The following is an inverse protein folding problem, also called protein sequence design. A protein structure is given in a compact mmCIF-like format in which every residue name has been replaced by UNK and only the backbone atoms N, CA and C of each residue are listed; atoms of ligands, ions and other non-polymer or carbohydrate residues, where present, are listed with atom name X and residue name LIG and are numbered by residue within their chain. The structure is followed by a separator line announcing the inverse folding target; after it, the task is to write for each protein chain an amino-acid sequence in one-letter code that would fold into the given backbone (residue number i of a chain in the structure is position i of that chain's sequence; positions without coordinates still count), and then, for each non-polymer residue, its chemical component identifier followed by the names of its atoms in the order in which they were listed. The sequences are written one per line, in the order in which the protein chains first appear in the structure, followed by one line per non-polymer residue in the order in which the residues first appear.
data_IF_844813306243
#
_entry.id   IF_844813306243
#
_cell.length_a   1.000
_cell.length_b   1.000
_cell.length_c   1.000
_cell.angle_alpha   90.00
_cell.angle_beta   90.00
_cell.angle_gamma   90.00
#
_symmetry.space_group_name_H-M   'P 1'
#
loop_
_entity.id
_entity.type
_entity.pdbx_description
1 polymer ?
#
# COMPACT_ATOMS: atom_id res chain seq x y z
N UNK A 1 11.58 -7.71 22.96
CA UNK A 1 10.91 -8.93 23.10
C UNK A 1 10.28 -9.89 21.96
N UNK A 2 10.32 -10.36 21.59
CA UNK A 2 9.57 -11.17 19.85
C UNK A 2 8.11 -10.71 19.78
N UNK A 3 7.22 -9.90 19.71
CA UNK A 3 6.13 -9.60 19.27
C UNK A 3 5.27 -10.72 18.74
N UNK A 4 4.77 -11.60 19.58
CA UNK A 4 3.54 -12.95 19.03
C UNK A 4 2.74 -11.89 17.69
N UNK A 5 2.73 -12.23 16.46
CA UNK A 5 1.68 -11.80 15.77
C UNK A 5 0.57 -12.11 15.87
N UNK A 6 -0.67 -11.33 15.87
CA UNK A 6 -2.22 -11.96 15.80
C UNK A 6 -2.25 -13.12 14.77
N UNK A 7 -3.23 -13.84 14.84
CA UNK A 7 -3.45 -15.35 14.00
C UNK A 7 -3.52 -14.79 12.85
N UNK A 8 -4.49 -13.80 12.20
CA UNK A 8 -4.47 -13.32 11.16
C UNK A 8 -3.56 -13.15 10.64
N UNK A 9 -2.41 -12.32 11.04
CA UNK A 9 -1.14 -11.63 10.11
C UNK A 9 -0.47 -12.91 10.08
N UNK A 10 -0.23 -13.78 10.93
CA UNK A 10 0.25 -15.13 10.18
C UNK A 10 -0.80 -15.94 9.31
N UNK A 11 -1.25 -15.88 8.96
CA UNK A 11 -2.26 -16.75 8.24
C UNK A 11 -1.83 -15.61 6.57
N UNK A 12 -1.86 -14.48 6.69
CA UNK A 12 -1.86 -13.39 5.83
C UNK A 12 -0.21 -14.30 5.05
N UNK A 13 0.69 -13.81 6.25
CA UNK A 13 2.12 -14.34 5.89
C UNK A 13 2.65 -15.38 5.51
N UNK A 14 1.57 -16.27 5.61
CA UNK A 14 1.69 -17.68 5.10
C UNK A 14 1.47 -17.97 3.52
N UNK A 15 0.34 -16.99 3.28
CA UNK A 15 0.01 -17.19 2.12
C UNK A 15 0.71 -16.22 1.09
N UNK A 16 1.76 -15.26 1.46
CA UNK A 16 2.86 -14.80 0.91
C UNK A 16 4.18 -15.50 0.87
N UNK A 17 3.90 -16.38 1.54
CA UNK A 17 5.18 -17.33 1.25
C UNK A 17 6.37 -16.91 1.98
N UNK A 18 5.99 -15.65 3.32
CA UNK A 18 6.77 -15.14 4.14
C UNK A 18 6.97 -16.32 5.88
N UNK A 19 8.18 -16.93 5.81
CA UNK A 19 8.01 -17.98 7.16
C UNK A 19 9.02 -16.70 8.13
N UNK A 20 9.58 -16.42 7.55
CA UNK A 20 10.49 -14.57 8.64
C UNK A 20 10.51 -14.05 8.44
N UNK A 21 10.20 -12.72 9.21
CA UNK A 21 10.07 -11.41 9.38
C UNK A 21 11.33 -10.41 9.50
N UNK A 22 12.27 -11.31 10.13
CA UNK A 22 13.49 -11.06 11.57
C UNK A 22 14.16 -9.81 10.60
N UNK A 23 14.15 -9.90 8.96
CA UNK A 23 15.32 -9.40 8.26
C UNK A 23 14.38 -7.73 7.85
N UNK A 24 13.00 -7.49 8.26
CA UNK A 24 12.51 -6.18 7.98
C UNK A 24 12.11 -5.53 8.85
N UNK A 25 12.89 -5.35 10.04
CA UNK A 25 12.43 -4.81 11.63
C UNK A 25 13.17 -2.91 11.45
N UNK A 26 12.26 -2.49 12.07
CA UNK A 26 12.81 -1.25 11.98
C UNK A 26 13.50 -0.76 12.92
N UNK A 27 15.02 0.51 12.67
CA UNK A 27 16.27 0.18 13.01
C UNK A 27 15.34 2.10 13.62
N UNK A 28 15.02 2.20 14.87
CA UNK A 28 14.35 3.30 15.40
C UNK A 28 15.57 3.96 15.86
N UNK A 29 16.30 3.94 16.67
CA UNK A 29 17.51 4.06 17.24
C UNK A 29 19.25 4.24 16.62
N UNK A 30 19.71 4.97 17.23
CA UNK A 30 20.96 4.91 16.59
C UNK A 30 21.53 6.55 15.85
N UNK A 31 22.64 6.76 15.32
CA UNK A 31 22.79 7.69 13.93
C UNK A 31 21.77 7.82 12.92
N UNK A 32 20.80 9.00 12.81
CA UNK A 32 19.72 9.63 12.04
C UNK A 32 20.14 9.21 10.40
N UNK A 33 21.43 8.97 10.13
CA UNK A 33 21.47 8.17 8.79
C UNK A 33 20.90 7.00 8.90
N UNK A 34 21.25 5.91 9.84
CA UNK A 34 21.34 4.29 9.85
C UNK A 34 19.72 4.26 10.73
N UNK A 35 18.85 5.08 11.07
CA UNK A 35 17.53 4.88 11.06
C UNK A 35 16.32 4.38 10.35
N UNK A 36 15.62 3.87 10.28
CA UNK A 36 14.85 3.05 9.41
C UNK A 36 13.27 3.31 9.96
N UNK A 37 12.71 3.51 9.49
CA UNK A 37 11.35 3.76 9.81
C UNK A 37 10.10 4.34 8.31
N UNK A 38 9.12 3.74 8.93
CA UNK A 38 7.57 4.11 7.53
C UNK A 38 7.06 2.70 7.06
N UNK A 39 6.06 2.87 6.91
CA UNK A 39 5.24 2.08 6.41
C UNK A 39 5.70 1.72 4.80
N UNK A 40 5.59 0.63 4.39
CA UNK A 40 6.03 -0.39 3.27
C UNK A 40 5.41 -0.71 2.33
N UNK A 41 4.85 -0.93 1.08
CA UNK A 41 4.03 -1.74 0.42
C UNK A 41 3.83 -3.07 1.00
N UNK A 42 2.79 -3.77 1.03
CA UNK A 42 2.90 -4.85 1.65
C UNK A 42 2.78 -4.82 3.00
N UNK A 43 3.40 -4.45 3.87
CA UNK A 43 3.26 -4.31 5.16
C UNK A 43 0.99 -4.57 5.90
N UNK A 44 1.63 -5.34 7.09
CA UNK A 44 0.60 -6.11 7.35
C UNK A 44 0.09 -4.79 8.43
N UNK A 45 -1.00 -4.26 8.46
CA UNK A 45 -1.03 -3.37 9.06
C UNK A 45 -2.86 -3.50 9.78
N UNK A 46 -3.24 -2.56 10.66
CA UNK A 46 -4.63 -2.26 11.71
C UNK A 46 -4.91 -0.79 11.76
N UNK A 47 -6.08 -0.42 10.91
CA UNK A 47 -6.60 0.51 10.98
C UNK A 47 -7.33 1.25 12.08
N UNK A 48 -7.47 2.03 12.28
CA UNK A 48 -8.75 2.44 13.70
C UNK A 48 -9.31 3.46 12.79
N UNK A 49 -10.12 3.21 12.13
CA UNK A 49 -11.84 4.16 12.21
C UNK A 49 -12.19 5.41 13.29
N UNK A 50 -12.59 6.63 12.63
CA UNK A 50 -13.71 7.16 13.49
C UNK A 50 -14.47 6.87 13.68
N UNK A 51 -15.16 6.24 14.42
CA UNK A 51 -16.35 5.61 14.76
C UNK A 51 -17.33 6.26 14.36
N UNK A 52 -17.84 7.93 14.74
CA UNK A 52 -18.47 8.78 14.11
C UNK A 52 -18.96 8.42 12.72
N UNK A 53 -17.93 7.99 11.87
CA UNK A 53 -17.86 7.70 10.10
C UNK A 53 -18.45 6.69 10.08
N UNK A 54 -19.38 5.67 10.99
CA UNK A 54 -19.16 4.85 10.79
C UNK A 54 -21.26 4.26 11.24
N UNK A 55 -21.75 3.30 10.14
CA UNK A 55 -23.10 3.51 10.87
C UNK A 55 -23.06 2.34 11.87
N UNK A 56 -23.95 2.80 13.32
CA UNK A 56 -24.38 1.60 14.07
C UNK A 56 -23.15 0.76 14.60
N UNK A 57 -23.69 -0.57 15.07
CA UNK A 57 -22.02 -1.01 15.94
C UNK A 57 -21.42 -2.10 14.96
N UNK A 58 -20.77 -1.19 13.92
CA UNK A 58 -19.30 -1.64 13.14
C UNK A 58 -18.04 -1.74 13.54
N UNK A 59 -17.69 -2.54 13.88
CA UNK A 59 -15.81 -2.41 14.53
C UNK A 59 -15.29 -1.16 13.86
N UNK A 60 -14.70 -0.69 14.38
CA UNK A 60 -13.98 0.64 13.97
C UNK A 60 -12.02 -0.58 13.38
N UNK A 61 -12.40 -1.21 13.72
CA UNK A 61 -10.73 -1.76 13.61
C UNK A 61 -11.04 -2.65 11.75
N UNK A 62 -9.81 -1.83 11.39
CA UNK A 62 -9.65 -2.86 9.82
C UNK A 62 -8.28 -3.25 9.94
N UNK A 63 -8.10 -4.62 9.30
CA UNK A 63 -6.96 -5.06 8.91
C UNK A 63 -6.69 -5.94 7.91
N UNK A 64 -5.25 -5.44 7.21
CA UNK A 64 -4.89 -6.38 6.25
C UNK A 64 -3.67 -5.44 5.62
N UNK A 65 -3.55 -6.13 4.30
CA UNK A 65 -2.36 -6.16 3.43
C UNK A 65 -2.30 -4.70 2.90
N UNK A 66 -1.37 -3.47 3.06
CA UNK A 66 -1.16 -2.12 2.51
C UNK A 66 -0.81 -2.06 0.76
N UNK A 67 -1.65 -2.06 0.59
CA UNK A 67 -1.04 -1.82 -1.06
C UNK A 67 -1.07 -0.68 -1.73
N UNK A 68 -1.24 0.25 -1.17
CA UNK A 68 -1.23 1.41 -1.26
C UNK A 68 -1.42 2.82 -0.38
N UNK A 69 -0.40 4.04 -0.20
CA UNK A 69 -0.91 4.92 0.84
C UNK A 69 -0.83 6.63 0.10
N UNK A 70 -2.17 6.80 -0.95
CA UNK A 70 -2.13 8.15 -1.72
C UNK A 70 -2.37 9.09 -0.83
N UNK A 71 -1.99 10.52 -1.20
CA UNK A 71 -2.66 11.83 -0.25
C UNK A 71 -3.96 11.48 0.41
N UNK A 72 -5.08 11.19 -0.60
CA UNK A 72 -6.41 11.31 -0.03
C UNK A 72 -6.97 10.01 0.93
N UNK A 73 -6.26 8.88 0.66
CA UNK A 73 -6.81 7.66 0.72
C UNK A 73 -5.66 6.52 1.38
N UNK A 74 -6.14 5.74 1.92
CA UNK A 74 -5.18 4.28 1.96
C UNK A 74 -5.66 3.12 1.60
N UNK A 75 -4.96 2.51 0.52
CA UNK A 75 -5.65 0.82 0.02
C UNK A 75 -5.30 -0.29 0.63
N UNK A 76 -5.80 -1.04 1.14
CA UNK A 76 -5.52 -2.27 1.25
C UNK A 76 -6.23 -3.49 1.15
N UNK A 77 -5.59 -4.56 1.14
CA UNK A 77 -6.38 -6.02 0.64
C UNK A 77 -6.78 -6.45 2.43
N UNK A 78 -7.91 -6.57 2.86
CA UNK A 78 -8.13 -7.18 3.76
C UNK A 78 -8.31 -8.50 4.11
N UNK A 79 -8.29 -9.11 5.76
CA UNK A 79 -7.85 -10.41 5.87
C UNK A 79 -9.18 -11.39 5.12
N UNK A 80 -10.44 -11.08 4.77
CA UNK A 80 -11.13 -11.55 3.81
C UNK A 80 -11.04 -11.49 2.40
N UNK A 81 -9.47 -10.84 1.93
CA UNK A 81 -9.24 -10.74 0.18
C UNK A 81 -9.77 -9.62 -0.26
N UNK A 82 -10.57 -9.11 0.73
CA UNK A 82 -11.28 -7.39 -0.45
C UNK A 82 -10.73 -6.44 -0.42
N UNK A 83 -10.56 -5.96 -1.56
CA UNK A 83 -9.62 -4.53 -1.74
C UNK A 83 -10.62 -3.69 -1.38
N UNK A 84 -9.92 -2.80 -0.46
CA UNK A 84 -10.81 -1.85 0.70
C UNK A 84 -10.26 0.10 -0.15
N UNK A 85 -10.52 0.55 -0.40
CA UNK A 85 -9.78 2.30 -0.31
C UNK A 85 -10.67 2.84 0.52
N UNK A 86 -9.76 3.40 1.91
CA UNK A 86 -10.21 3.92 2.87
C UNK A 86 -10.16 5.49 3.06
N UNK A 87 -11.16 6.47 2.79
CA UNK A 87 -10.30 7.79 2.92
C UNK A 87 -9.93 8.75 3.99
N UNK A 88 -8.51 8.85 3.94
CA UNK A 88 -7.78 9.32 5.24
C UNK A 88 -8.17 10.23 5.95
N UNK A 89 -9.64 11.11 5.63
CA UNK A 89 -9.94 12.06 6.79
C UNK A 89 -10.68 11.28 7.82
N UNK A 90 -11.40 10.08 7.59
CA UNK A 90 -11.79 8.93 8.84
C UNK A 90 -10.70 8.44 9.43
N UNK A 91 -9.32 8.20 9.01
CA UNK A 91 -8.75 7.46 9.97
C UNK A 91 -8.20 8.24 11.24
N UNK A 92 -8.42 7.46 12.16
CA UNK A 92 -8.07 8.15 13.03
C UNK A 92 -6.03 7.72 13.49
N UNK A 93 -5.90 5.90 13.32
CA UNK A 93 -4.39 5.70 13.52
C UNK A 93 -4.26 4.69 12.70
N UNK A 94 -3.20 4.51 12.01
CA UNK A 94 -2.54 3.33 11.29
C UNK A 94 -1.38 2.24 12.55
N UNK A 95 -1.20 1.37 12.76
CA UNK A 95 -0.68 0.34 13.38
C UNK A 95 0.30 -0.63 12.28
N UNK A 96 1.10 -0.55 12.47
CA UNK A 96 1.94 -1.67 11.95
C UNK A 96 1.78 -2.70 12.81
N UNK A 97 1.69 -4.06 11.99
CA UNK A 97 1.79 -5.43 12.48
C UNK A 97 3.37 -5.52 12.11
N UNK A 98 3.50 -6.20 10.98
CA UNK A 98 4.81 -6.07 10.69
C UNK A 98 4.78 -6.02 9.31
N UNK A 99 6.35 -5.65 8.94
CA UNK A 99 7.16 -5.28 7.52
C UNK A 99 7.39 -6.71 7.30
N UNK A 100 7.06 -6.54 6.01
CA UNK A 100 7.12 -7.72 5.18
C UNK A 100 8.03 -7.33 3.76
N UNK A 101 8.54 -6.32 3.72
CA UNK A 101 9.44 -6.33 2.58
C UNK A 101 10.89 -5.32 3.21
N UNK A 102 11.87 -5.25 2.48
CA UNK A 102 12.95 -4.32 2.98
C UNK A 102 12.65 -3.14 2.54
N UNK A 103 13.67 -1.86 3.02
CA UNK A 103 13.47 -0.42 2.61
C UNK A 103 13.36 -0.20 0.97
N UNK A 104 12.77 0.54 1.09
CA UNK A 104 12.75 0.95 -0.35
C UNK A 104 14.14 0.81 -1.76
N UNK A 105 14.88 1.64 -1.13
CA UNK A 105 16.62 1.47 -1.21
C UNK A 105 16.72 0.23 -1.21
N UNK A 106 16.57 -1.11 -0.96
CA UNK A 106 17.26 -2.16 -1.00
C UNK A 106 15.94 -3.14 -1.47
N UNK A 107 14.99 -2.73 -2.11
CA UNK A 107 14.04 -3.34 -2.69
C UNK A 107 13.98 -3.56 -3.97
N UNK A 108 14.68 -4.40 -4.84
CA UNK A 108 15.05 -4.32 -6.17
C UNK A 108 13.63 -4.75 -7.12
N UNK A 109 12.94 -5.79 -6.29
CA UNK A 109 11.87 -6.29 -6.39
C UNK A 109 11.27 -4.76 -6.81
N UNK A 110 10.41 -4.07 -5.74
CA UNK A 110 9.78 -2.83 -5.87
C UNK A 110 9.92 -1.87 -6.79
N UNK A 111 11.53 -1.72 -7.23
CA UNK A 111 11.74 -0.55 -8.14
C UNK A 111 11.95 -0.95 -9.81
N UNK A 112 12.01 -2.49 -9.76
CA UNK A 112 11.88 -2.71 -11.14
C UNK A 112 10.26 -3.28 -11.28
N UNK A 113 9.41 -3.51 -9.98
CA UNK A 113 8.21 -3.21 -10.73
C UNK A 113 7.38 -1.86 -11.00
N UNK A 114 7.94 -0.82 -10.06
CA UNK A 114 7.63 0.81 -10.56
C UNK A 114 7.96 1.54 -11.84
N UNK A 115 9.48 0.87 -12.11
CA UNK A 115 9.81 1.36 -13.24
C UNK A 115 9.26 0.84 -14.73
N UNK A 116 8.77 -0.48 -14.58
CA UNK A 116 7.65 -1.09 -15.61
C UNK A 116 6.56 -0.42 -15.42
N UNK A 117 6.08 -0.11 -14.21
CA UNK A 117 4.50 0.40 -14.74
C UNK A 117 4.49 1.97 -15.25
N UNK A 118 5.62 2.23 -14.47
CA UNK A 118 5.70 4.04 -15.40
C UNK A 118 5.98 3.87 -16.51
N UNK A 119 6.21 2.80 -16.86
CA UNK A 119 6.75 3.09 -18.54
C UNK A 119 5.22 3.00 -19.13
N UNK A 120 4.49 1.36 -18.14
CA UNK A 120 3.27 1.23 -19.05
C UNK A 120 2.23 2.70 -18.82
N UNK A 121 2.53 3.36 -18.34
CA UNK A 121 1.67 4.92 -18.36
C UNK A 121 1.96 5.56 -18.77
N UNK A 122 3.10 5.66 -19.38
CA UNK A 122 3.36 6.51 -20.52
C UNK A 122 3.42 6.08 -21.66
N UNK A 123 3.24 4.84 -21.69
CA UNK A 123 2.71 4.01 -23.65
C UNK A 123 0.95 4.58 -23.49
N UNK A 124 0.24 4.20 -22.67
CA UNK A 124 -1.06 4.22 -22.40
C UNK A 124 -1.17 5.95 -22.63
N UNK A 125 -0.80 6.84 -21.88
CA UNK A 125 -0.94 8.35 -22.18
C UNK A 125 -0.67 8.51 -23.74
N UNK A 126 0.78 8.19 -24.26
CA UNK A 126 0.95 8.55 -25.56
C UNK A 126 0.09 7.87 -26.46
N UNK A 127 -0.45 6.86 -26.45
CA UNK A 127 -1.90 6.21 -27.29
C UNK A 127 -2.56 6.79 -27.29
N UNK A 128 -3.29 7.26 -26.05
CA UNK A 128 -4.44 8.68 -25.69
C UNK A 128 -4.57 9.65 -26.68
N UNK A 129 -3.18 10.38 -26.31
CA UNK A 129 -2.60 11.69 -27.10
C UNK A 129 -2.49 11.03 -28.83
N UNK A 130 -2.06 10.53 -29.01
CA UNK A 130 -1.95 9.95 -30.89
C UNK A 130 -3.86 9.78 -31.39
N UNK A 131 -4.71 9.53 -30.19
CA UNK A 131 -5.99 8.79 -30.64
C UNK A 131 -6.74 10.43 -30.50
N UNK A 132 -6.65 11.76 -29.88
CA UNK A 132 -6.88 12.63 -29.32
C UNK A 132 -6.58 13.61 -30.32
N UNK A 133 -5.30 13.43 -31.18
CA UNK A 133 -5.07 14.22 -31.97
C UNK A 133 -5.44 13.99 -33.63
N UNK A 134 -6.00 12.69 -33.86
CA UNK A 134 -6.42 11.70 -35.07
C UNK A 134 -7.79 12.43 -35.24
N UNK A 135 -8.27 12.63 -33.46
CA UNK A 135 -10.04 13.00 -33.71
C UNK A 135 -10.02 14.19 -33.98
N UNK A 136 -8.47 15.35 -33.89
CA UNK A 136 -9.03 16.65 -34.08
C UNK A 136 -8.94 16.93 -36.10
N UNK A 137 -8.47 16.11 -36.77
CA UNK A 137 -8.30 16.15 -38.00
C UNK A 137 -9.67 15.54 -38.61
N UNK A 138 -10.54 15.41 -38.30
CA UNK A 138 -11.83 15.31 -38.39
C UNK A 138 -12.81 16.24 -38.52
N UNK A 139 -12.60 17.01 -38.13
CA UNK A 139 -13.44 18.65 -38.20
C UNK A 139 -12.42 19.80 -39.01
N UNK A 140 -11.66 19.55 -39.24
CA UNK A 140 -11.48 21.30 -40.33
C UNK A 140 -11.69 20.23 -41.54
N UNK A 141 -12.48 21.41 -42.49
CA UNK A 141 -13.51 21.33 -43.33
C UNK A 141 -14.61 20.48 -43.89
N UNK A 142 -16.04 21.41 -43.35
CA UNK A 142 -17.16 21.43 -44.17
C UNK A 142 -17.92 22.52 -43.61
#
# INVERSE_FOLDING_TARGET
MARELPQWAQQELGKMGIDDTSAFNDELYGPIADRKSGLRRDDLVEILLDARSLAGEIDPWIRGRLVSSHKSSIEILDDEGRFRAIAREVVVEVRLIVHTRPLYIDDEELMTYERSEARRRSEIQEQVEKLASNSHESHQWG
#
